data_IF_480361067942
#
_entry.id   IF_480361067942
#
_cell.length_a   1.000
_cell.length_b   1.000
_cell.length_c   1.000
_cell.angle_alpha   90.00
_cell.angle_beta   90.00
_cell.angle_gamma   90.00
#
_symmetry.space_group_name_H-M   'P 1'
#
loop_
_entity.id
_entity.type
_entity.pdbx_description
1 polymer ?
#
# COMPACT_ATOMS: atom_id res chain seq x y z
N UNK A 1 -15.29 -14.60 15.38
CA UNK A 1 -15.21 -13.04 15.29
C UNK A 1 -16.05 -12.26 14.36
N UNK A 2 -16.61 -10.92 14.67
CA UNK A 2 -17.27 -10.05 13.85
C UNK A 2 -16.31 -9.42 13.29
N UNK A 3 -16.79 -9.54 11.76
CA UNK A 3 -16.19 -8.39 10.61
C UNK A 3 -17.28 -6.97 10.95
N UNK A 4 -16.21 -6.37 10.69
CA UNK A 4 -16.34 -4.75 10.64
C UNK A 4 -16.70 -4.29 9.46
N UNK A 5 -18.50 -3.90 8.90
CA UNK A 5 -18.90 -4.01 7.97
C UNK A 5 -19.44 -2.13 7.51
N UNK A 6 -18.80 -1.69 8.62
CA UNK A 6 -18.91 0.13 8.59
C UNK A 6 -18.06 0.40 6.69
N UNK A 7 -18.60 1.17 6.58
CA UNK A 7 -18.21 2.24 5.71
C UNK A 7 -16.52 2.79 5.44
N UNK A 8 -15.84 2.58 4.55
CA UNK A 8 -14.60 3.09 4.58
C UNK A 8 -14.68 4.61 5.14
N UNK A 9 -13.77 5.43 5.90
CA UNK A 9 -14.45 6.81 6.35
C UNK A 9 -13.94 7.44 5.29
N UNK A 10 -14.11 8.76 5.20
CA UNK A 10 -13.93 9.71 4.47
C UNK A 10 -12.42 10.22 4.47
N UNK A 11 -11.81 10.56 5.15
CA UNK A 11 -10.23 10.30 5.38
C UNK A 11 -9.42 9.50 4.31
N UNK A 12 -9.89 8.13 4.98
CA UNK A 12 -9.23 6.69 4.18
C UNK A 12 -9.43 6.98 2.89
N UNK A 13 -10.79 7.57 2.45
CA UNK A 13 -10.52 7.39 0.85
C UNK A 13 -10.39 8.77 0.56
N UNK A 14 -10.11 9.70 1.18
CA UNK A 14 -9.40 11.33 0.14
C UNK A 14 -7.60 10.39 0.38
N UNK A 15 -7.14 10.04 1.18
CA UNK A 15 -5.85 9.24 1.29
C UNK A 15 -6.01 8.27 0.30
N UNK A 16 -6.70 7.28 -0.20
CA UNK A 16 -6.55 6.53 -1.21
C UNK A 16 -6.66 7.18 -2.45
N UNK A 17 -7.26 8.40 -2.73
CA UNK A 17 -7.31 9.49 -4.13
C UNK A 17 -6.21 9.96 -4.22
N UNK A 18 -5.25 10.63 -3.05
CA UNK A 18 -4.59 11.03 -3.28
C UNK A 18 -3.33 9.84 -3.89
N UNK A 19 -3.26 8.72 -3.60
CA UNK A 19 -2.43 7.76 -3.34
C UNK A 19 -2.33 7.38 -4.93
N UNK A 20 -4.06 7.10 -5.60
CA UNK A 20 -3.81 6.47 -6.99
C UNK A 20 -3.26 8.12 -7.65
N UNK A 21 -3.41 8.86 -7.23
CA UNK A 21 -3.09 10.15 -8.16
C UNK A 21 -1.78 10.40 -8.37
N UNK A 22 -1.24 9.97 -7.04
CA UNK A 22 0.52 9.90 -7.10
C UNK A 22 0.91 8.90 -7.86
N UNK A 23 0.01 7.43 -7.89
CA UNK A 23 0.68 6.07 -8.52
C UNK A 23 0.50 7.00 -10.43
N UNK A 24 -0.12 7.60 -10.64
CA UNK A 24 -0.72 7.75 -11.99
C UNK A 24 0.87 8.71 -12.78
N UNK A 25 0.85 9.76 -11.14
CA UNK A 25 1.86 10.85 -12.01
C UNK A 25 3.11 10.03 -12.03
N UNK A 26 3.77 9.41 -11.08
CA UNK A 26 4.63 8.52 -11.16
C UNK A 26 4.81 7.41 -12.41
N UNK A 27 3.99 6.45 -12.89
CA UNK A 27 3.73 5.64 -13.77
C UNK A 27 3.49 6.72 -14.98
N UNK A 28 3.23 7.34 -15.48
CA UNK A 28 3.02 8.28 -16.62
C UNK A 28 4.40 8.96 -16.89
N UNK A 29 5.04 9.36 -15.84
CA UNK A 29 6.24 9.64 -16.37
C UNK A 29 7.29 9.13 -16.52
N UNK A 30 7.59 7.57 -16.08
CA UNK A 30 8.46 6.53 -15.75
C UNK A 30 8.12 5.45 -16.42
N UNK A 31 6.72 5.08 -16.50
CA UNK A 31 6.41 3.91 -17.38
C UNK A 31 6.63 2.16 -16.37
N UNK A 32 6.36 1.34 -16.99
CA UNK A 32 6.26 -0.26 -16.73
C UNK A 32 8.37 -0.27 -17.02
N UNK A 33 8.76 -1.23 -15.87
CA UNK A 33 10.07 -1.91 -16.15
C UNK A 33 11.00 -1.80 -15.46
N UNK A 34 10.87 -0.58 -14.40
CA UNK A 34 12.01 -0.01 -13.41
C UNK A 34 11.63 -1.00 -12.02
N UNK A 35 12.84 -1.26 -11.27
CA UNK A 35 12.54 -1.66 -10.16
C UNK A 35 11.32 -0.67 -9.09
N UNK A 36 10.95 -2.08 -7.87
CA UNK A 36 10.05 -1.52 -7.13
C UNK A 36 10.82 -0.49 -5.97
N UNK A 37 11.76 -0.33 -6.12
CA UNK A 37 12.49 0.95 -5.06
C UNK A 37 12.42 2.35 -5.88
N UNK A 38 12.47 2.31 -6.92
CA UNK A 38 12.50 3.43 -7.77
C UNK A 38 11.04 4.12 -7.56
N UNK A 39 9.68 3.21 -8.19
CA UNK A 39 8.63 3.80 -8.10
C UNK A 39 8.27 4.04 -6.64
N UNK A 40 8.89 3.44 -5.76
CA UNK A 40 8.68 3.62 -4.11
C UNK A 40 9.14 5.29 -3.64
N UNK A 41 10.16 5.57 -4.34
CA UNK A 41 10.67 6.76 -3.83
C UNK A 41 10.10 7.99 -4.52
N UNK A 42 9.63 7.28 -6.41
CA UNK A 42 8.66 8.90 -6.25
C UNK A 42 7.37 8.80 -6.09
N UNK A 43 7.18 7.95 -5.52
CA UNK A 43 5.78 7.83 -4.52
C UNK A 43 5.73 8.93 -3.69
N UNK A 44 7.45 8.65 -2.71
CA UNK A 44 6.95 9.64 -1.61
C UNK A 44 7.23 11.43 -2.05
N UNK A 45 8.14 11.34 -2.96
CA UNK A 45 8.18 13.05 -3.75
C UNK A 45 6.59 13.31 -4.05
N UNK A 46 5.79 12.18 -4.72
CA UNK A 46 4.60 13.02 -5.05
C UNK A 46 3.48 13.41 -3.75
N UNK A 47 3.65 12.56 -2.46
CA UNK A 47 3.32 12.47 -1.42
C UNK A 47 3.55 13.70 -0.47
N UNK A 48 5.12 14.08 -0.48
CA UNK A 48 5.39 15.16 -0.13
C UNK A 48 5.09 16.27 -0.82
N UNK A 49 4.87 16.36 -2.18
CA UNK A 49 4.18 17.80 -2.79
C UNK A 49 2.84 17.76 -2.14
N UNK A 50 2.15 16.64 -2.23
CA UNK A 50 0.13 17.06 -2.06
C UNK A 50 0.22 17.39 -0.15
N UNK A 51 1.59 17.57 0.38
CA UNK A 51 1.85 17.64 2.06
C UNK A 51 0.98 16.77 2.89
N UNK A 52 0.91 15.52 2.22
CA UNK A 52 0.44 14.19 2.62
C UNK A 52 1.92 13.59 3.65
N UNK A 53 1.65 13.20 4.90
CA UNK A 53 2.79 12.75 5.46
C UNK A 53 2.80 10.94 5.33
N UNK A 54 4.21 10.11 4.87
CA UNK A 54 4.23 9.31 4.32
C UNK A 54 5.15 8.34 4.89
N UNK A 55 5.50 6.88 5.54
CA UNK A 55 6.73 6.22 6.26
C UNK A 55 6.79 5.48 4.80
N UNK A 56 8.07 5.21 4.38
CA UNK A 56 8.47 3.77 3.34
C UNK A 56 9.05 2.80 3.91
N UNK A 57 8.90 1.38 3.95
CA UNK A 57 9.92 0.76 4.72
C UNK A 57 9.83 0.27 5.98
N UNK A 58 8.49 0.58 6.68
CA UNK A 58 8.18 0.56 7.75
C UNK A 58 8.14 -0.66 8.53
N UNK A 59 8.82 -0.83 9.74
CA UNK A 59 9.24 -2.37 10.46
C UNK A 59 7.62 -2.52 10.96
N UNK A 60 6.92 -3.52 11.08
CA UNK A 60 5.99 -3.48 12.13
C UNK A 60 5.94 -4.87 12.55
N UNK A 61 6.10 -4.83 13.97
CA UNK A 61 6.29 -6.13 15.14
C UNK A 61 5.11 -6.60 14.92
N UNK A 62 4.84 -7.89 15.12
CA UNK A 62 3.87 -9.45 15.33
C UNK A 62 4.43 -9.70 16.40
N UNK A 63 2.98 -9.84 17.26
CA UNK A 63 2.81 -10.54 18.30
C UNK A 63 2.39 -11.87 17.95
N UNK A 64 3.04 -12.93 18.70
CA UNK A 64 2.75 -14.23 18.16
C UNK A 64 2.90 -14.93 19.45
N UNK A 65 1.67 -14.93 19.70
CA UNK A 65 1.97 -16.22 21.59
C UNK A 65 2.25 -15.43 22.48
N UNK A 66 1.63 -14.70 22.35
CA UNK A 66 2.75 -13.13 23.99
C UNK A 66 4.15 -13.29 23.43
N UNK A 67 4.43 -13.68 22.26
CA UNK A 67 6.39 -13.40 21.94
C UNK A 67 5.79 -12.21 21.05
N UNK A 68 6.77 -10.90 21.10
CA UNK A 68 7.06 -9.74 19.95
C UNK A 68 7.69 -10.26 19.18
N UNK A 69 7.69 -10.08 18.37
CA UNK A 69 8.47 -10.45 16.80
C UNK A 69 8.69 -9.26 16.42
N UNK A 70 9.90 -8.76 16.50
CA UNK A 70 10.41 -7.30 15.55
C UNK A 70 10.83 -7.09 14.62
N UNK A 71 10.26 -6.44 13.68
CA UNK A 71 10.61 -6.27 12.47
C UNK A 71 10.10 -7.16 11.42
N UNK A 72 9.20 -8.25 11.89
CA UNK A 72 8.55 -9.30 11.07
C UNK A 72 7.95 -9.10 10.28
N UNK A 73 7.22 -7.67 9.99
CA UNK A 73 6.64 -7.28 8.71
C UNK A 73 6.80 -5.81 8.02
N UNK A 74 7.33 -5.62 7.29
CA UNK A 74 8.04 -4.26 6.13
C UNK A 74 7.11 -3.56 5.66
N UNK A 75 6.47 -2.24 5.79
CA UNK A 75 5.27 -1.86 4.93
C UNK A 75 5.59 -0.79 3.91
N UNK A 76 5.51 -1.52 2.36
CA UNK A 76 6.44 -0.18 1.51
C UNK A 76 6.07 1.07 1.88
N UNK A 77 5.27 1.46 1.94
CA UNK A 77 4.82 2.72 2.33
C UNK A 77 3.28 2.68 3.15
N UNK A 78 3.45 3.87 4.25
CA UNK A 78 2.28 4.13 4.79
C UNK A 78 1.96 5.45 5.14
N UNK A 79 0.40 5.45 4.43
CA UNK A 79 0.43 6.97 4.18
C UNK A 79 -0.63 7.54 5.45
N UNK A 80 -0.45 8.45 5.92
CA UNK A 80 -0.69 9.33 7.22
C UNK A 80 -1.33 8.51 8.26
N UNK A 81 -0.08 7.07 8.80
CA UNK A 81 -0.66 6.45 9.38
C UNK A 81 -1.56 5.43 9.35
N UNK A 82 -2.66 5.73 8.57
CA UNK A 82 -3.71 4.93 8.40
C UNK A 82 -4.00 3.87 6.78
N UNK A 83 -2.92 4.41 5.60
CA UNK A 83 -3.54 3.56 4.61
C UNK A 83 -1.96 2.57 4.38
N UNK A 84 -2.33 1.23 3.69
CA UNK A 84 -1.41 0.94 3.57
C UNK A 84 -0.92 0.58 1.70
N UNK A 85 0.19 0.78 1.24
CA UNK A 85 0.75 0.62 0.29
C UNK A 85 1.59 -0.53 -0.29
N UNK A 86 1.35 -1.56 -1.02
CA UNK A 86 2.39 -2.25 -1.37
C UNK A 86 2.55 -2.10 -2.90
N UNK A 87 3.46 -2.28 -3.53
CA UNK A 87 4.28 -1.99 -4.95
C UNK A 87 4.65 -2.83 -5.14
N UNK A 88 4.71 -3.22 -6.61
CA UNK A 88 4.81 -4.29 -7.22
C UNK A 88 5.39 -3.88 -8.41
N UNK A 89 6.52 -4.44 -8.91
CA UNK A 89 6.79 -4.41 -10.23
C UNK A 89 6.97 -5.95 -10.68
N UNK A 90 5.91 -6.86 -11.15
CA UNK A 90 5.91 -7.87 -11.49
C UNK A 90 5.27 -8.06 -13.02
N UNK A 91 5.48 -9.16 -13.57
CA UNK A 91 4.32 -9.34 -14.82
C UNK A 91 2.91 -9.71 -14.56
N UNK A 92 2.45 -10.52 -13.23
CA UNK A 92 1.36 -10.34 -12.76
C UNK A 92 1.17 -10.60 -11.03
N UNK A 93 0.08 -10.33 -10.79
CA UNK A 93 -0.12 -9.98 -9.40
C UNK A 93 -0.61 -11.69 -9.10
N UNK A 94 -0.06 -12.44 -8.26
CA UNK A 94 -0.17 -13.08 -7.96
C UNK A 94 -0.93 -13.16 -6.22
N UNK A 95 -1.53 -14.43 -6.50
CA UNK A 95 -2.72 -14.58 -5.24
C UNK A 95 -2.00 -14.40 -3.76
N UNK A 96 -0.30 -14.87 -3.58
CA UNK A 96 0.00 -14.52 -2.67
C UNK A 96 0.61 -13.05 -2.26
N UNK A 97 0.39 -12.25 -3.49
CA UNK A 97 0.67 -10.64 -3.18
C UNK A 97 -0.70 -10.19 -2.47
N UNK A 98 -1.72 -10.59 -2.66
CA UNK A 98 -2.93 -9.95 -2.26
C UNK A 98 -2.99 -10.42 -0.92
N UNK A 99 -2.67 -12.18 -0.46
CA UNK A 99 -2.57 -12.72 0.76
C UNK A 99 -1.37 -11.35 1.46
N UNK A 100 -0.70 -11.33 1.14
CA UNK A 100 0.31 -10.49 1.86
C UNK A 100 -0.22 -9.24 2.57
N UNK A 101 -0.98 -8.72 1.79
CA UNK A 101 -1.52 -7.31 2.07
C UNK A 101 -2.62 -7.17 3.05
N UNK A 102 -3.44 -8.36 2.57
CA UNK A 102 -4.64 -8.57 3.54
C UNK A 102 -4.09 -9.14 4.85
N UNK A 103 -2.88 -9.58 5.34
CA UNK A 103 -2.16 -9.98 6.92
C UNK A 103 -1.92 -8.91 7.25
N UNK A 104 -1.11 -8.00 6.60
CA UNK A 104 -0.46 -6.61 7.12
C UNK A 104 -1.46 -6.15 7.77
N UNK A 105 -2.68 -5.74 6.75
CA UNK A 105 -4.19 -4.99 7.27
C UNK A 105 -4.50 -5.55 8.19
N UNK A 106 -4.94 -6.75 8.38
CA UNK A 106 -5.07 -7.88 9.97
C UNK A 106 -4.29 -7.45 10.57
N UNK A 107 -2.75 -7.60 10.72
CA UNK A 107 -2.16 -7.31 11.81
C UNK A 107 -1.84 -6.01 12.20
N UNK A 108 -2.01 -5.04 11.99
CA UNK A 108 -1.75 -4.01 11.89
C UNK A 108 -3.13 -3.01 12.50
N UNK A 109 -4.16 -3.45 12.28
CA UNK A 109 -5.75 -3.32 12.63
C UNK A 109 -6.26 -2.25 11.72
N UNK A 110 -6.12 -2.60 10.23
CA UNK A 110 -6.03 -1.81 9.63
C UNK A 110 -7.11 -1.99 8.06
N UNK A 111 -8.10 -1.28 7.86
CA UNK A 111 -8.83 -1.84 7.21
C UNK A 111 -8.68 -1.67 5.01
N UNK A 112 -7.73 -0.62 4.88
CA UNK A 112 -7.71 -0.02 3.65
C UNK A 112 -6.30 -0.28 3.38
N UNK A 113 -6.58 -0.77 2.02
CA UNK A 113 -4.47 -0.96 1.01
C UNK A 113 -4.99 -0.64 -0.26
N UNK A 114 -3.86 -0.42 -0.98
CA UNK A 114 -3.75 -0.06 -1.93
C UNK A 114 -2.63 -1.23 -1.97
N UNK A 115 -2.87 -2.32 -3.03
CA UNK A 115 -2.11 -2.61 -4.32
C UNK A 115 -1.67 -2.81 -5.49
N UNK A 116 -0.57 -2.16 -5.83
CA UNK A 116 0.28 -1.40 -6.92
C UNK A 116 1.49 -1.74 -7.93
N UNK A 117 0.97 -2.61 -8.90
CA UNK A 117 1.47 -3.10 -9.70
C UNK A 117 2.44 -2.10 -10.71
N UNK A 118 3.45 -1.43 -11.29
CA UNK A 118 3.52 -0.50 -11.93
C UNK A 118 3.91 -0.86 -13.10
N UNK A 119 3.96 -2.20 -12.82
CA UNK A 119 4.96 -3.42 -14.87
C UNK A 119 3.55 -3.45 -15.34
N UNK A 120 2.92 -2.40 -15.55
CA UNK A 120 1.26 -2.63 -16.56
C UNK A 120 1.26 -1.60 -17.54
N UNK A 121 1.14 -1.62 -19.07
CA UNK A 121 0.93 -0.64 -19.58
C UNK A 121 -0.11 0.80 -19.16
N UNK A 122 -1.07 0.29 -18.33
CA UNK A 122 -2.20 1.31 -17.93
C UNK A 122 -1.98 1.21 -16.56
N UNK A 123 -2.13 1.85 -15.30
CA UNK A 123 -1.58 1.69 -13.79
C UNK A 123 -2.59 1.65 -13.40
N UNK A 124 -3.89 1.82 -13.76
CA UNK A 124 -5.45 1.88 -13.60
C UNK A 124 -5.25 0.34 -13.17
N UNK A 125 -4.89 -0.14 -14.28
CA UNK A 125 -4.78 -2.26 -14.62
C UNK A 125 -4.42 -2.86 -13.33
N UNK A 126 -3.22 -2.03 -12.66
CA UNK A 126 -2.52 -2.70 -11.80
C UNK A 126 -2.71 -2.04 -10.80
N UNK A 127 -3.82 -1.34 -10.03
CA UNK A 127 -3.99 -1.01 -9.06
C UNK A 127 -5.30 -2.08 -8.69
N UNK A 128 -5.07 -2.58 -7.08
CA UNK A 128 -6.01 -3.10 -6.53
C UNK A 128 -6.59 -2.66 -5.11
N UNK A 129 -7.65 -2.41 -5.67
CA UNK A 129 -8.22 -1.74 -3.63
C UNK A 129 -8.45 -3.14 -2.75
N UNK A 130 -7.66 -3.15 -1.31
CA UNK A 130 -8.03 -4.22 -0.64
C UNK A 130 -8.95 -3.51 0.93
N UNK A 131 -10.04 -4.23 0.87
CA UNK A 131 -10.36 -4.03 2.20
C UNK A 131 -10.49 -4.70 3.24
N UNK A 132 -9.70 -4.71 4.39
CA UNK A 132 -10.19 -5.51 5.69
C UNK A 132 -11.20 -5.16 6.39
N UNK A 133 -11.93 -6.44 6.84
CA UNK A 133 -13.19 -6.07 7.68
C UNK A 133 -14.26 -6.01 7.31
#
# INVERSE_FOLDING_TARGET
MKRNFAPISEELERLAKISVNAAYQVHSTLGPGLLESVYEVCMMHEFAKAGVKAERQLAVPVLYDGVLLDAALKVDILVDGKLILELKAVEQIAPVHKAQIITYLKLTDRRLGLLINFNVPVIKDGTKRIVCG
#
